data_IF_281433421067
#
_entry.id   IF_281433421067
#
_cell.length_a   1.000
_cell.length_b   1.000
_cell.length_c   1.000
_cell.angle_alpha   90.00
_cell.angle_beta   90.00
_cell.angle_gamma   90.00
#
_symmetry.space_group_name_H-M   'P 1'
#
loop_
_entity.id
_entity.type
_entity.pdbx_description
1 polymer ?
#
# COMPACT_ATOMS: atom_id res chain seq x y z
N UNK A 1 14.00 -7.69 7.09
CA UNK A 1 12.62 -7.73 6.42
C UNK A 1 12.64 -6.47 5.98
N UNK A 2 12.51 -6.41 4.63
CA UNK A 2 12.26 -5.21 3.53
C UNK A 2 10.70 -5.01 3.00
N UNK A 3 10.20 -4.27 4.43
CA UNK A 3 8.87 -3.87 4.13
C UNK A 3 9.02 -2.30 2.78
N UNK A 4 8.15 -2.75 1.85
CA UNK A 4 8.08 -1.34 0.84
C UNK A 4 8.06 -0.45 1.50
N UNK A 5 8.77 1.01 1.23
CA UNK A 5 7.96 2.11 1.50
C UNK A 5 7.16 2.68 1.05
N UNK A 6 6.11 2.29 2.02
CA UNK A 6 4.68 2.81 1.83
C UNK A 6 4.55 4.37 1.39
N UNK A 7 4.26 4.70 0.72
CA UNK A 7 4.04 6.43 0.60
C UNK A 7 3.84 6.87 1.67
N UNK A 8 4.11 7.80 2.11
CA UNK A 8 3.81 8.20 3.38
C UNK A 8 2.61 8.66 3.74
N UNK A 9 1.73 8.03 3.54
CA UNK A 9 0.08 8.96 3.52
C UNK A 9 0.37 9.68 5.24
N UNK A 10 -0.07 11.28 5.08
CA UNK A 10 0.78 11.98 5.84
C UNK A 10 -0.84 11.89 7.04
N UNK A 11 -1.73 11.72 6.23
CA UNK A 11 -2.82 11.55 6.99
C UNK A 11 -3.71 9.93 6.07
N UNK A 12 -3.66 9.18 6.99
CA UNK A 12 -4.19 7.76 6.72
C UNK A 12 -5.77 7.55 7.44
N UNK A 13 -6.65 8.57 8.39
CA UNK A 13 -7.64 7.89 8.46
C UNK A 13 -7.98 9.48 9.21
N UNK A 14 -9.77 9.60 9.01
CA UNK A 14 -10.63 10.31 9.69
C UNK A 14 -10.51 10.43 11.02
N UNK A 15 -9.77 9.89 11.89
CA UNK A 15 -9.80 10.12 13.39
C UNK A 15 -8.30 11.02 13.65
N UNK A 16 -7.21 10.55 12.91
CA UNK A 16 -6.08 10.93 12.66
C UNK A 16 -7.02 12.42 12.51
N UNK A 17 -7.15 13.12 11.43
CA UNK A 17 -7.75 14.27 10.91
C UNK A 17 -8.56 14.98 12.35
N UNK A 18 -9.33 14.41 12.87
CA UNK A 18 -10.28 14.87 14.13
C UNK A 18 -9.42 15.15 15.54
N UNK A 19 -8.48 13.93 15.74
CA UNK A 19 -7.52 14.28 17.18
C UNK A 19 -6.70 15.38 16.97
N UNK A 20 -6.07 15.67 15.98
CA UNK A 20 -5.01 16.74 15.38
C UNK A 20 -5.72 18.22 14.96
N UNK A 21 -7.34 17.90 15.24
CA UNK A 21 -7.67 19.15 14.57
C UNK A 21 -7.41 19.81 13.48
N UNK A 22 -7.24 18.90 12.63
CA UNK A 22 -6.71 19.52 11.32
C UNK A 22 -8.19 19.83 10.57
N UNK A 23 -7.90 21.41 9.71
CA UNK A 23 -8.59 21.47 8.79
C UNK A 23 -8.68 20.59 7.56
N UNK A 24 -9.97 20.31 7.02
CA UNK A 24 -10.46 19.89 6.14
C UNK A 24 -11.28 20.51 4.52
N UNK A 25 -11.46 19.79 3.45
CA UNK A 25 -11.73 21.00 2.50
C UNK A 25 -12.66 19.95 2.00
N UNK A 26 -14.05 21.06 1.74
CA UNK A 26 -15.36 20.39 0.87
C UNK A 26 -16.07 21.04 -0.04
N UNK A 27 -16.47 21.18 -0.77
CA UNK A 27 -17.64 21.72 -1.87
C UNK A 27 -18.98 22.21 -0.88
N UNK A 28 -18.85 23.99 -1.39
CA UNK A 28 -19.73 24.27 0.12
C UNK A 28 -20.82 23.95 -0.35
N UNK A 29 -22.13 23.85 -1.46
CA UNK A 29 -23.53 23.29 -2.15
C UNK A 29 -23.47 21.61 -1.73
N UNK A 30 -22.22 21.21 -1.23
CA UNK A 30 -22.59 19.91 -1.13
C UNK A 30 -22.72 19.06 0.41
N UNK A 31 -23.81 17.75 0.08
CA UNK A 31 -24.09 16.92 1.23
C UNK A 31 -23.33 17.06 2.38
N UNK A 32 -21.24 16.46 1.73
CA UNK A 32 -20.77 16.50 2.40
C UNK A 32 -20.51 17.41 3.36
N UNK A 33 -20.42 18.44 3.67
CA UNK A 33 -20.71 19.34 4.74
C UNK A 33 -21.70 18.98 5.98
N UNK A 34 -22.71 18.71 5.44
CA UNK A 34 -23.52 18.48 6.57
C UNK A 34 -22.90 16.92 7.39
N UNK A 35 -22.89 15.86 6.28
CA UNK A 35 -22.19 14.43 6.28
C UNK A 35 -21.12 14.88 7.57
N UNK A 36 -20.17 15.68 7.39
CA UNK A 36 -18.96 15.86 8.14
C UNK A 36 -19.25 16.25 9.42
N UNK A 37 -20.13 17.86 9.45
CA UNK A 37 -20.68 17.62 11.14
C UNK A 37 -21.31 16.65 11.93
N UNK A 38 -22.60 16.19 11.24
CA UNK A 38 -23.69 15.97 11.76
C UNK A 38 -23.55 13.98 11.91
N UNK A 39 -22.31 13.50 10.87
CA UNK A 39 -22.28 12.01 11.02
C UNK A 39 -20.55 11.73 11.42
N UNK A 40 -19.77 12.66 10.88
CA UNK A 40 -18.44 11.99 11.36
C UNK A 40 -17.89 12.88 12.58
N UNK A 41 -18.70 14.07 12.77
CA UNK A 41 -18.36 15.07 14.03
C UNK A 41 -17.51 15.48 14.07
N UNK A 42 -17.10 16.18 13.03
CA UNK A 42 -15.97 17.18 12.43
C UNK A 42 -16.59 18.86 13.05
N UNK A 43 -15.94 19.62 14.13
CA UNK A 43 -15.72 21.04 14.24
C UNK A 43 -16.02 21.51 12.84
N UNK A 44 -17.09 22.45 12.82
CA UNK A 44 -17.37 23.56 11.27
C UNK A 44 -16.30 24.04 11.17
N UNK A 45 -16.00 24.89 12.25
CA UNK A 45 -14.52 25.68 12.14
C UNK A 45 -13.24 24.85 11.75
N UNK A 46 -13.44 23.86 11.40
CA UNK A 46 -12.13 23.32 11.03
C UNK A 46 -12.76 22.14 9.38
N UNK A 47 -13.63 22.90 8.75
CA UNK A 47 -13.74 22.68 7.68
C UNK A 47 -14.22 23.70 6.48
N UNK A 48 -13.23 23.30 5.81
CA UNK A 48 -13.40 24.72 5.00
C UNK A 48 -14.36 24.56 3.81
N UNK A 49 -15.43 25.59 3.24
CA UNK A 49 -16.29 25.24 2.28
C UNK A 49 -14.79 25.69 1.04
N UNK A 50 -14.72 24.89 -0.22
CA UNK A 50 -14.10 25.42 -1.37
C UNK A 50 -14.97 25.65 -2.54
N UNK A 51 -15.48 26.14 -2.69
CA UNK A 51 -16.32 26.93 -3.72
C UNK A 51 -16.29 26.43 -5.27
N UNK A 52 -14.88 25.89 -5.44
CA UNK A 52 -14.30 25.29 -6.82
C UNK A 52 -13.19 24.58 -7.21
N UNK A 53 -13.41 23.04 -7.52
CA UNK A 53 -12.40 22.35 -8.02
C UNK A 53 -11.32 22.76 -8.67
N UNK A 54 -11.12 23.88 -9.10
CA UNK A 54 -9.77 24.23 -9.22
C UNK A 54 -8.64 24.68 -8.36
N UNK A 55 -9.69 25.53 -7.15
CA UNK A 55 -9.10 25.57 -6.23
C UNK A 55 -8.39 24.83 -4.85
N UNK A 56 -8.55 23.42 -4.69
CA UNK A 56 -8.02 22.17 -4.07
C UNK A 56 -6.83 22.75 -3.92
N UNK A 57 -6.13 22.19 -5.18
CA UNK A 57 -4.68 22.21 -5.46
C UNK A 57 -3.75 23.53 -4.49
N UNK A 58 -4.56 24.60 -4.60
CA UNK A 58 -3.58 25.96 -4.06
C UNK A 58 -3.98 25.56 -2.94
N UNK A 59 -5.15 25.22 -2.36
CA UNK A 59 -5.29 25.02 -0.97
C UNK A 59 -4.43 23.98 -0.30
N UNK A 60 -3.91 22.76 -0.77
CA UNK A 60 -3.18 21.72 -0.33
C UNK A 60 -1.97 22.28 -0.56
N UNK A 61 -1.33 23.34 -1.36
CA UNK A 61 -0.03 23.86 -1.63
C UNK A 61 0.26 24.64 -0.40
N UNK A 62 -0.63 25.83 -0.24
CA UNK A 62 -0.90 26.92 0.94
C UNK A 62 -0.60 25.89 2.61
N UNK A 63 -1.19 24.46 2.40
CA UNK A 63 -1.32 23.83 4.14
C UNK A 63 -2.70 24.32 4.73
N UNK A 64 -3.82 24.96 3.94
CA UNK A 64 -5.02 25.61 4.55
C UNK A 64 -5.61 24.05 4.67
N UNK A 65 -5.96 23.05 3.96
CA UNK A 65 -6.43 21.81 4.43
C UNK A 65 -5.11 20.95 4.30
N UNK A 66 -5.66 19.72 5.36
CA UNK A 66 -5.16 18.08 4.99
C UNK A 66 -5.82 17.58 4.67
N UNK A 67 -6.78 17.20 4.55
CA UNK A 67 -7.78 16.53 3.76
C UNK A 67 -8.23 17.17 2.66
N UNK A 68 -8.95 16.12 1.57
CA UNK A 68 -10.68 16.83 1.18
C UNK A 68 -11.41 15.71 0.93
N UNK A 69 -12.47 15.77 0.97
CA UNK A 69 -13.58 15.25 1.29
C UNK A 69 -14.64 15.51 -0.39
N UNK A 70 -14.56 14.82 -1.11
CA UNK A 70 -15.29 14.95 -2.43
C UNK A 70 -15.94 13.58 -2.43
N UNK A 71 -17.19 13.75 -2.94
CA UNK A 71 -17.90 12.90 -3.67
C UNK A 71 -17.41 11.80 -5.12
N UNK A 72 -17.88 10.64 -4.63
CA UNK A 72 -16.57 9.58 -5.77
C UNK A 72 -16.26 9.96 -7.04
N UNK A 73 -17.38 10.36 -8.09
CA UNK A 73 -16.78 10.86 -9.29
C UNK A 73 -15.96 11.79 -9.36
N UNK A 74 -15.92 12.99 -8.83
CA UNK A 74 -15.23 14.08 -8.16
C UNK A 74 -13.75 13.86 -7.92
N UNK A 75 -13.52 12.83 -7.12
CA UNK A 75 -12.45 12.40 -6.06
C UNK A 75 -11.73 11.82 -7.69
N UNK A 76 -12.65 10.55 -8.34
CA UNK A 76 -11.76 10.05 -9.41
C UNK A 76 -10.79 10.89 -10.39
N UNK A 77 -11.49 11.90 -10.93
CA UNK A 77 -11.13 12.64 -11.73
C UNK A 77 -9.81 13.61 -11.20
N UNK A 78 -10.03 13.93 -9.68
CA UNK A 78 -9.08 14.74 -9.39
C UNK A 78 -7.73 13.56 -9.10
N UNK A 79 -7.72 12.55 -8.77
CA UNK A 79 -6.74 11.64 -8.69
C UNK A 79 -6.31 11.14 -9.75
N UNK A 80 -6.80 10.79 -11.10
CA UNK A 80 -6.58 10.52 -12.50
C UNK A 80 -5.47 11.63 -12.81
N UNK A 81 -5.95 12.89 -12.45
CA UNK A 81 -4.95 14.35 -13.19
C UNK A 81 -3.98 14.29 -12.42
N UNK A 82 -4.12 13.95 -11.30
CA UNK A 82 -2.88 14.76 -10.15
C UNK A 82 -2.31 13.71 -9.18
N UNK A 83 -2.38 12.42 -9.63
CA UNK A 83 -1.85 11.05 -8.88
C UNK A 83 -0.73 10.83 -8.38
N UNK A 84 0.21 12.05 -8.65
CA UNK A 84 1.96 12.04 -8.15
C UNK A 84 1.86 12.73 -6.93
N UNK A 85 1.11 13.66 -6.81
CA UNK A 85 0.95 14.86 -5.83
C UNK A 85 -0.06 14.06 -4.55
N UNK A 86 -1.17 13.57 -5.00
CA UNK A 86 -2.31 13.57 -3.82
C UNK A 86 -2.49 11.78 -4.11
N UNK A 87 -3.07 11.16 -2.67
CA UNK A 87 -3.56 10.12 -3.08
C UNK A 87 -4.98 9.86 -2.48
N UNK A 88 -5.72 8.94 -2.39
CA UNK A 88 -7.17 8.75 -2.41
C UNK A 88 -7.20 8.15 -1.52
N UNK A 89 -8.10 7.87 -0.34
CA UNK A 89 -8.05 6.89 0.89
C UNK A 89 -9.39 6.00 0.60
N UNK A 90 -8.99 5.15 -0.31
CA UNK A 90 -10.70 4.28 -0.61
C UNK A 90 -11.12 4.29 1.08
N UNK A 91 -12.07 4.13 1.24
CA UNK A 91 -13.21 4.02 2.45
C UNK A 91 -13.66 2.43 2.32
N UNK A 92 -13.81 1.76 3.17
CA UNK A 92 -14.26 0.03 3.27
C UNK A 92 -15.38 0.40 3.01
N UNK A 93 -16.01 1.53 2.92
CA UNK A 93 -17.69 1.47 2.14
C UNK A 93 -17.97 2.12 1.81
N UNK A 94 -18.92 2.01 0.60
CA UNK A 94 -19.36 3.39 -0.42
C UNK A 94 -20.42 3.99 0.12
N UNK A 95 -20.29 5.26 0.45
CA UNK A 95 -21.79 5.53 0.86
C UNK A 95 -22.10 7.11 -0.06
N UNK A 96 -23.37 6.87 -0.28
CA UNK A 96 -23.96 7.57 -1.33
C UNK A 96 -23.95 7.15 -2.84
N UNK A 97 -24.69 8.01 -3.47
CA UNK A 97 -24.54 7.91 -5.05
C UNK A 97 -25.71 8.67 -5.69
N UNK A 98 -25.44 8.72 -7.31
CA UNK A 98 -26.04 9.74 -7.42
C UNK A 98 -27.58 8.98 -8.61
N UNK A 99 -28.29 9.47 -8.28
CA UNK A 99 -29.43 9.23 -9.14
C UNK A 99 -30.39 9.82 -10.34
N UNK A 100 -31.68 9.72 -11.24
CA UNK A 100 -31.94 10.31 -11.90
C UNK A 100 -33.19 10.77 -11.45
N UNK A 101 -34.06 11.57 -11.49
CA UNK A 101 -34.83 12.17 -10.69
C UNK A 101 -36.20 12.42 -11.45
N UNK A 102 -37.33 12.08 -11.40
CA UNK A 102 -38.82 11.91 -12.05
C UNK A 102 -39.69 12.56 -11.12
N UNK A 103 -40.83 12.86 -11.49
CA UNK A 103 -41.86 13.27 -11.22
C UNK A 103 -42.72 12.10 -9.93
N UNK A 104 -43.22 12.12 -9.17
CA UNK A 104 -44.11 10.82 -8.46
C UNK A 104 -45.02 10.42 -9.51
N UNK A 105 -45.27 9.09 -9.93
CA UNK A 105 -46.07 8.38 -10.99
C UNK A 105 -45.88 8.73 -12.56
N UNK A 106 -44.59 9.71 -12.62
CA UNK A 106 -43.81 9.34 -14.06
C UNK A 106 -43.58 7.82 -14.64
N UNK A 107 -44.01 7.36 -15.81
CA UNK A 107 -43.73 5.90 -16.27
C UNK A 107 -42.42 5.68 -16.76
N UNK A 108 -42.33 6.86 -16.82
CA UNK A 108 -40.39 6.74 -17.70
C UNK A 108 -39.68 6.66 -16.42
N UNK A 109 -40.08 6.77 -15.06
CA UNK A 109 -39.17 6.15 -14.05
C UNK A 109 -38.49 5.06 -14.22
N UNK A 110 -39.79 3.83 -14.29
CA UNK A 110 -39.61 2.46 -14.14
C UNK A 110 -38.28 2.33 -15.29
N UNK A 111 -38.67 2.57 -16.67
CA UNK A 111 -37.78 2.42 -17.67
C UNK A 111 -36.35 2.60 -17.63
N UNK A 112 -36.54 3.81 -17.10
CA UNK A 112 -35.18 4.32 -16.87
C UNK A 112 -34.40 3.26 -15.77
N UNK A 113 -34.99 3.38 -14.68
CA UNK A 113 -33.64 2.64 -13.82
C UNK A 113 -33.62 0.51 -14.45
N UNK A 114 -34.95 0.43 -15.21
CA UNK A 114 -34.33 -0.58 -15.77
C UNK A 114 -33.89 -0.76 -16.74
N UNK A 115 -33.20 0.33 -17.83
CA UNK A 115 -32.13 1.00 -19.18
C UNK A 115 -30.69 0.71 -17.82
N UNK A 116 -31.03 1.49 -16.55
CA UNK A 116 -29.51 1.68 -15.89
C UNK A 116 -29.36 0.55 -15.39
N UNK A 117 -30.28 -0.07 -15.26
CA UNK A 117 -29.82 -1.96 -14.10
C UNK A 117 -29.44 -2.87 -15.51
N UNK A 118 -30.28 -2.76 -17.06
CA UNK A 118 -29.20 -3.55 -17.58
C UNK A 118 -27.52 -3.19 -18.51
N UNK A 119 -27.54 -1.35 -18.28
CA UNK A 119 -26.00 -0.84 -18.57
C UNK A 119 -24.98 -1.39 -17.25
N UNK A 120 -25.91 -2.07 -16.57
CA UNK A 120 -24.36 -2.38 -15.11
C UNK A 120 -24.42 -3.61 -14.81
N UNK A 121 -25.42 -4.55 -15.65
CA UNK A 121 -25.34 -5.99 -15.71
C UNK A 121 -24.69 -6.38 -17.05
N UNK A 122 -24.88 -5.79 -18.06
CA UNK A 122 -24.15 -5.81 -19.30
C UNK A 122 -22.34 -5.33 -19.41
N UNK A 123 -22.36 -4.53 -18.28
CA UNK A 123 -20.93 -3.50 -18.15
C UNK A 123 -20.85 -2.61 -19.35
N UNK A 124 -21.60 -1.90 -19.52
CA UNK A 124 -21.36 -0.98 -20.07
C UNK A 124 -21.18 0.50 -19.23
N UNK A 125 -21.67 0.18 -18.21
CA UNK A 125 -21.50 1.15 -17.20
C UNK A 125 -20.10 1.62 -17.00
N UNK A 126 -19.49 0.34 -16.48
CA UNK A 126 -18.42 0.08 -16.38
C UNK A 126 -17.25 0.32 -17.54
N UNK A 127 -17.49 0.08 -18.79
CA UNK A 127 -16.67 0.65 -20.11
C UNK A 127 -17.08 2.02 -20.36
N UNK A 128 -18.17 2.94 -19.55
CA UNK A 128 -18.09 4.51 -19.21
C UNK A 128 -17.39 4.78 -18.71
N UNK A 129 -17.41 4.41 -17.52
CA UNK A 129 -16.48 4.92 -16.19
C UNK A 129 -15.03 4.44 -16.24
N UNK A 130 -14.65 3.54 -17.41
CA UNK A 130 -13.43 3.55 -17.89
C UNK A 130 -13.10 3.97 -18.79
N UNK A 131 -13.52 4.75 -19.60
CA UNK A 131 -13.55 5.42 -20.89
C UNK A 131 -13.44 7.36 -20.43
N UNK A 132 -14.37 7.68 -19.62
CA UNK A 132 -14.45 8.97 -18.94
C UNK A 132 -13.56 9.32 -17.63
N UNK A 133 -13.57 8.35 -16.81
CA UNK A 133 -12.22 8.82 -15.81
C UNK A 133 -11.50 7.88 -15.81
N UNK A 134 -10.69 7.77 -17.21
CA UNK A 134 -9.33 7.30 -17.79
C UNK A 134 -8.31 8.12 -17.26
N UNK A 135 -7.27 7.27 -16.11
CA UNK A 135 -6.02 8.44 -15.53
C UNK A 135 -5.48 8.96 -16.77
N UNK A 136 -4.76 9.94 -16.16
CA UNK A 136 -4.35 10.90 -17.40
C UNK A 136 -2.73 9.83 -17.65
N UNK A 137 -2.04 10.21 -19.17
CA UNK A 137 -0.90 9.57 -19.12
C UNK A 137 0.52 9.70 -18.32
N UNK A 138 0.25 10.43 -17.36
CA UNK A 138 0.93 10.67 -16.38
C UNK A 138 1.03 10.01 -14.94
N UNK A 139 -0.42 9.69 -14.88
CA UNK A 139 -0.84 8.34 -14.17
C UNK A 139 -0.62 7.32 -14.55
N UNK A 140 -0.73 6.55 -15.98
CA UNK A 140 -0.58 5.78 -16.69
C UNK A 140 1.04 5.41 -16.63
N UNK A 141 1.64 5.93 -16.73
CA UNK A 141 3.00 5.79 -17.16
C UNK A 141 3.69 4.76 -15.48
N UNK A 142 3.11 3.79 -15.36
CA UNK A 142 3.49 3.30 -14.02
C UNK A 142 4.54 1.52 -14.70
N UNK A 143 4.92 1.96 -15.68
CA UNK A 143 6.41 0.12 -15.64
C UNK A 143 7.38 0.65 -16.24
N UNK A 144 7.44 2.25 -16.41
CA UNK A 144 9.10 2.43 -17.55
C UNK A 144 9.85 3.68 -16.53
N UNK A 145 9.43 4.18 -15.60
CA UNK A 145 10.17 5.02 -14.25
C UNK A 145 10.01 4.21 -13.27
N UNK A 146 10.39 2.94 -13.23
CA UNK A 146 10.85 2.26 -12.16
C UNK A 146 11.97 2.72 -11.18
N UNK A 147 12.34 4.33 -10.91
CA UNK A 147 12.89 4.02 -9.65
C UNK A 147 12.17 3.48 -8.53
N UNK A 148 12.05 2.47 -8.84
CA UNK A 148 12.26 1.43 -7.60
C UNK A 148 13.24 1.75 -6.51
N UNK A 149 13.66 2.62 -5.36
CA UNK A 149 13.94 2.60 -4.54
C UNK A 149 15.12 1.52 -4.20
N UNK A 150 15.96 1.04 -5.50
CA UNK A 150 16.93 -0.16 -5.34
C UNK A 150 17.63 0.30 -3.86
N UNK A 151 17.75 -0.55 -2.77
CA UNK A 151 18.47 -0.14 -1.94
C UNK A 151 19.96 -0.43 -2.65
N UNK A 152 20.79 0.92 -2.34
CA UNK A 152 21.91 1.45 -2.85
C UNK A 152 22.41 0.78 -1.93
N UNK A 153 24.10 0.61 -2.21
CA UNK A 153 25.00 -0.17 -1.57
C UNK A 153 25.97 0.81 -0.13
N UNK A 154 25.73 1.90 -0.23
CA UNK A 154 25.33 3.19 0.47
C UNK A 154 24.81 3.33 1.92
N UNK A 155 23.73 2.06 2.12
CA UNK A 155 22.79 2.24 2.58
C UNK A 155 23.07 0.83 3.50
N UNK A 156 24.02 0.36 3.21
CA UNK A 156 24.85 -0.49 3.62
C UNK A 156 26.10 -0.35 4.42
N UNK A 157 26.64 0.82 4.52
CA UNK A 157 27.91 0.94 4.58
C UNK A 157 28.29 0.58 6.10
N UNK A 158 27.68 0.98 6.78
CA UNK A 158 27.38 0.03 8.62
C UNK A 158 28.11 -0.88 8.32
N UNK A 159 27.63 -1.94 7.82
CA UNK A 159 27.84 -3.38 7.43
C UNK A 159 29.56 -3.86 6.69
N UNK A 160 29.44 -2.96 5.86
CA UNK A 160 31.26 -2.83 5.37
C UNK A 160 32.05 -2.57 6.48
N UNK A 161 31.72 -1.19 7.11
CA UNK A 161 32.66 -0.93 8.19
C UNK A 161 33.16 -1.79 9.12
N UNK A 162 31.64 -2.25 9.86
CA UNK A 162 31.65 -3.72 10.58
C UNK A 162 32.86 -4.58 10.20
N UNK A 163 32.28 -5.56 8.98
CA UNK A 163 33.33 -6.31 8.51
C UNK A 163 34.55 -6.18 8.29
N UNK A 164 35.15 -4.98 7.80
CA UNK A 164 36.25 -4.46 7.41
C UNK A 164 37.01 -4.71 8.61
N UNK A 165 36.11 -3.59 9.54
CA UNK A 165 37.06 -3.55 11.15
C UNK A 165 37.42 -4.94 11.73
N UNK A 166 36.40 -5.68 11.59
CA UNK A 166 36.43 -7.13 12.21
C UNK A 166 37.78 -8.20 11.27
N UNK A 167 37.66 -8.13 10.03
CA UNK A 167 38.62 -8.25 9.43
C UNK A 167 40.43 -8.35 9.76
N UNK A 168 40.66 -6.26 9.80
CA UNK A 168 41.58 -6.27 9.85
C UNK A 168 42.19 -6.45 11.30
N UNK A 169 41.28 -6.35 12.31
CA UNK A 169 41.62 -6.91 13.70
C UNK A 169 42.05 -8.04 13.41
N UNK A 170 41.56 -9.03 13.47
CA UNK A 170 41.78 -10.62 13.47
C UNK A 170 43.31 -10.70 12.76
N UNK A 171 43.22 -9.72 11.62
CA UNK A 171 44.55 -9.78 10.82
C UNK A 171 45.71 -9.14 11.64
N UNK A 172 45.62 -8.30 12.57
CA UNK A 172 46.30 -7.61 12.99
C UNK A 172 47.05 -8.79 14.48
N UNK A 173 46.17 -9.15 14.97
CA UNK A 173 46.07 -10.07 16.11
C UNK A 173 47.11 -11.08 15.32
N UNK A 174 46.77 -11.88 14.53
CA UNK A 174 47.47 -12.73 14.26
C UNK A 174 49.13 -12.52 13.46
N UNK A 175 49.15 -11.09 12.87
CA UNK A 175 50.64 -11.04 12.54
C UNK A 175 51.06 -10.81 13.78
N UNK A 176 50.62 -10.48 15.29
CA UNK A 176 51.16 -10.33 16.63
C UNK A 176 51.80 -11.66 17.04
N UNK A 177 50.13 -12.77 16.66
CA UNK A 177 50.40 -14.08 16.75
C UNK A 177 51.96 -14.68 16.63
N UNK A 178 52.29 -14.58 15.46
CA UNK A 178 53.38 -14.90 14.68
C UNK A 178 54.72 -13.91 15.26
N UNK A 179 54.72 -13.01 15.21
CA UNK A 179 55.98 -12.12 15.79
C UNK A 179 56.17 -12.63 16.87
N UNK A 180 54.90 -12.65 17.89
CA UNK A 180 55.14 -13.44 19.20
C UNK A 180 55.70 -14.83 19.78
N UNK A 181 55.77 -15.78 18.43
CA UNK A 181 56.22 -16.92 18.21
C UNK A 181 57.55 -16.98 17.60
N UNK A 182 57.71 -16.53 16.84
CA UNK A 182 59.20 -15.99 16.43
C UNK A 182 60.28 -15.59 17.14
N UNK A 183 59.77 -14.44 18.38
CA UNK A 183 60.61 -13.97 19.50
C UNK A 183 60.52 -14.76 20.65
N UNK A 184 59.46 -15.94 20.69
CA UNK A 184 59.57 -17.18 21.45
C UNK A 184 60.51 -17.70 21.43
N UNK A 185 60.97 -18.36 20.03
CA UNK A 185 61.44 -19.23 19.50
C UNK A 185 63.27 -18.82 19.32
N UNK A 186 63.88 -17.44 19.78
CA UNK A 186 64.76 -17.40 19.90
C UNK A 186 66.14 -17.69 20.72
N UNK A 187 65.20 -19.12 21.10
CA UNK A 187 66.34 -19.75 22.03
C UNK A 187 66.54 -21.09 21.09
N UNK A 188 67.45 -20.95 19.89
CA UNK A 188 67.65 -21.77 19.19
C UNK A 188 67.41 -21.44 17.31
N UNK A 189 68.40 -21.50 16.43
CA UNK A 189 68.30 -20.95 15.32
C UNK A 189 68.02 -22.42 14.58
N UNK A 190 66.71 -22.07 13.38
CA UNK A 190 67.14 -22.98 12.68
C UNK A 190 65.43 -22.07 11.77
N UNK A 191 66.46 -21.63 10.52
CA UNK A 191 64.96 -21.11 9.17
C UNK A 191 65.23 -22.15 8.72
N UNK A 192 63.81 -22.27 8.64
CA UNK A 192 62.89 -23.42 7.49
C UNK A 192 61.38 -23.39 7.45
N UNK A 193 61.19 -22.52 8.60
CA UNK A 193 59.13 -22.88 9.20
C UNK A 193 58.11 -21.94 8.00
N UNK A 194 58.82 -20.56 7.45
CA UNK A 194 57.57 -19.62 7.16
C UNK A 194 57.11 -20.17 5.96
N UNK A 195 57.55 -20.62 4.48
CA UNK A 195 57.80 -21.22 3.42
C UNK A 195 56.76 -22.75 3.55
N UNK A 196 57.27 -22.95 4.04
CA UNK A 196 56.37 -24.48 4.01
C UNK A 196 55.03 -24.46 4.89
N UNK A 197 54.83 -23.81 5.49
CA UNK A 197 53.57 -23.71 6.15
C UNK A 197 52.33 -22.86 5.52
N UNK A 198 53.25 -21.85 5.01
CA UNK A 198 52.30 -20.98 3.50
C UNK A 198 52.35 -22.31 2.16
N UNK A 199 53.36 -23.29 2.15
CA UNK A 199 53.00 -24.24 1.34
C UNK A 199 51.95 -25.15 1.59
N UNK A 200 52.12 -25.57 2.57
CA UNK A 200 50.88 -26.40 3.50
C UNK A 200 49.26 -25.49 3.36
N UNK A 201 49.10 -24.75 3.23
CA UNK A 201 47.96 -23.96 3.56
C UNK A 201 47.22 -23.53 2.03
N UNK A 202 48.61 -23.37 0.92
CA UNK A 202 48.42 -22.87 -0.29
C UNK A 202 47.76 -24.34 -0.67
N UNK A 203 48.94 -25.85 -0.53
CA UNK A 203 48.13 -27.42 -0.56
C UNK A 203 47.15 -27.58 0.01
N UNK A 204 46.51 -27.28 0.93
CA UNK A 204 45.12 -27.46 1.50
C UNK A 204 44.01 -26.55 0.84
N UNK A 205 44.30 -25.55 0.66
CA UNK A 205 43.02 -24.93 -0.61
C UNK A 205 42.90 -25.29 -1.95
N UNK A 206 44.09 -25.81 -2.62
CA UNK A 206 44.34 -26.47 -3.27
C UNK A 206 43.88 -27.72 -3.55
N UNK A 207 43.98 -28.54 -2.43
CA UNK A 207 43.27 -29.79 -2.16
C UNK A 207 42.29 -29.96 -1.74
N UNK A 208 41.59 -28.96 -1.40
CA UNK A 208 39.66 -28.87 -0.90
C UNK A 208 38.99 -29.10 -1.70
N UNK A 209 39.36 -28.86 -3.58
CA UNK A 209 38.76 -28.82 -4.55
C UNK A 209 38.42 -30.36 -5.15
N UNK A 210 37.49 -31.26 -4.36
CA UNK A 210 37.08 -32.51 -4.88
C UNK A 210 36.10 -33.12 -3.66
N UNK A 211 34.89 -32.17 -3.83
CA UNK A 211 33.63 -32.76 -3.34
C UNK A 211 33.07 -33.72 -4.42
N UNK A 212 33.34 -34.73 -4.64
CA UNK A 212 32.96 -35.57 -5.84
C UNK A 212 31.00 -35.48 -5.73
N UNK A 213 30.29 -35.08 -5.94
CA UNK A 213 29.03 -35.04 -5.95
C UNK A 213 28.65 -36.48 -6.63
N UNK A 214 28.33 -37.48 -5.30
CA UNK A 214 27.77 -38.65 -5.68
C UNK A 214 26.13 -38.42 -5.09
N UNK A 215 25.55 -38.24 -6.63
CA UNK A 215 23.89 -38.96 -6.47
C UNK A 215 23.76 -40.03 -6.22
N UNK A 216 23.45 -40.56 -4.95
CA UNK A 216 22.67 -41.88 -4.24
C UNK A 216 21.56 -42.13 -4.60
N UNK A 217 20.81 -42.51 -5.59
CA UNK A 217 19.56 -42.75 -6.09
C UNK A 217 19.42 -43.85 -4.76
N UNK A 218 18.80 -43.45 -3.40
CA UNK A 218 18.29 -44.91 -2.80
C UNK A 218 16.79 -44.20 -2.33
N UNK A 219 15.57 -44.37 -3.19
CA UNK A 219 14.02 -44.28 -2.59
C UNK A 219 14.18 -44.87 -0.98
N UNK A 220 13.37 -44.18 -0.46
CA UNK A 220 12.64 -44.07 0.56
C UNK A 220 11.34 -44.56 0.58
N UNK A 221 10.27 -45.27 0.77
CA UNK A 221 9.21 -45.86 0.48
C UNK A 221 8.03 -44.84 1.31
N UNK A 222 7.33 -44.42 0.85
CA UNK A 222 6.10 -43.74 1.19
C UNK A 222 5.28 -43.78 2.55
N UNK A 223 5.08 -43.58 4.12
CA UNK A 223 3.68 -44.43 4.60
C UNK A 223 2.71 -43.09 4.29
N UNK A 224 1.45 -43.61 3.54
CA UNK A 224 0.25 -43.20 3.15
C UNK A 224 -0.44 -42.70 4.27
N UNK A 225 -0.43 -41.43 4.29
CA UNK A 225 -1.00 -40.71 4.93
C UNK A 225 -2.54 -40.14 4.59
N UNK A 226 -3.33 -40.95 4.96
CA UNK A 226 -5.12 -40.64 4.12
C UNK A 226 -5.38 -39.13 4.83
N UNK A 227 -5.30 -38.19 3.67
CA UNK A 227 -5.93 -37.25 3.58
C UNK A 227 -7.24 -36.87 3.88
N UNK A 228 -7.66 -36.62 5.34
CA UNK A 228 -9.71 -36.83 5.36
C UNK A 228 -9.75 -35.12 5.20
N UNK A 229 -10.18 -35.02 4.20
CA UNK A 229 -10.82 -33.57 3.68
C UNK A 229 -12.03 -33.70 4.62
N UNK A 230 -12.24 -31.81 5.62
CA UNK A 230 -13.09 -31.50 5.83
C UNK A 230 -13.63 -29.81 5.50
N UNK A 231 -14.58 -29.40 5.43
CA UNK A 231 -14.97 -28.15 4.71
C UNK A 231 -15.34 -26.84 4.78
N UNK A 232 -15.49 -26.25 4.11
CA UNK A 232 -16.50 -25.13 4.09
C UNK A 232 -16.13 -23.61 5.45
N UNK A 233 -15.83 -23.01 4.73
CA UNK A 233 -15.41 -21.37 4.78
C UNK A 233 -17.00 -20.66 4.67
N UNK A 234 -18.26 -21.16 5.46
CA UNK A 234 -19.61 -20.64 5.35
C UNK A 234 -18.74 -18.98 4.94
N UNK A 235 -19.94 -18.35 4.06
CA UNK A 235 -19.94 -16.65 4.17
C UNK A 235 -20.57 -16.33 5.20
N UNK A 236 -20.75 -15.67 6.26
CA UNK A 236 -21.41 -15.02 6.96
C UNK A 236 -22.10 -13.47 6.71
N UNK A 237 -23.11 -14.00 5.94
CA UNK A 237 -24.26 -12.25 5.57
C UNK A 237 -24.86 -11.49 7.00
N UNK A 238 -24.00 -10.14 7.36
CA UNK A 238 -24.96 -9.71 8.43
C UNK A 238 -25.94 -8.61 7.37
N UNK A 239 -27.37 -9.45 7.95
CA UNK A 239 -28.78 -8.91 7.68
C UNK A 239 -29.42 -8.65 8.92
N UNK A 240 -29.41 -6.70 9.43
CA UNK A 240 -30.45 -6.89 10.10
C UNK A 240 -30.43 -5.11 10.76
N UNK A 241 -30.74 -4.57 10.28
CA UNK A 241 -31.41 -2.90 10.63
C UNK A 241 -32.45 -2.42 10.70
N UNK A 242 -32.92 -2.63 11.86
CA UNK A 242 -34.48 -2.61 12.14
C UNK A 242 -35.10 -0.98 11.45
N UNK A 243 -35.52 -0.89 10.62
CA UNK A 243 -36.41 0.86 10.66
C UNK A 243 -36.95 1.37 12.19
N UNK A 244 -36.85 2.65 12.37
CA UNK A 244 -36.99 3.80 12.90
C UNK A 244 -38.21 4.56 12.15
N UNK A 245 -39.41 4.38 12.21
CA UNK A 245 -40.13 5.05 11.77
C UNK A 245 -39.85 6.72 12.76
N UNK A 246 -40.27 8.12 12.24
CA UNK A 246 -40.90 9.03 12.52
C UNK A 246 -40.73 10.43 11.84
N UNK A 247 -41.97 10.77 11.15
CA UNK A 247 -42.31 12.61 11.28
C UNK A 247 -41.40 13.31 9.89
N UNK A 248 -42.66 13.02 8.21
CA UNK A 248 -43.21 14.26 8.08
C UNK A 248 -42.45 15.54 8.35
N UNK A 249 -41.91 16.06 6.92
CA UNK A 249 -42.22 17.79 6.62
C UNK A 249 -42.81 17.66 5.16
N UNK A 250 -43.26 18.08 4.72
CA UNK A 250 -43.85 18.36 3.52
C UNK A 250 -43.21 19.02 2.42
N UNK A 251 -42.48 18.05 2.03
CA UNK A 251 -41.41 18.32 0.65
C UNK A 251 -42.45 17.49 -0.88
N UNK A 252 -42.45 18.36 -1.45
CA UNK A 252 -42.82 17.28 -3.14
C UNK A 252 -42.81 16.39 -2.63
N UNK A 253 -43.56 15.16 -3.48
CA UNK A 253 -43.71 13.60 -3.45
C UNK A 253 -42.87 13.38 -4.77
N UNK A 254 -41.37 12.88 -4.38
CA UNK A 254 -40.34 12.63 -5.07
C UNK A 254 -39.95 11.00 -4.69
N UNK A 255 -40.43 10.19 -5.56
CA UNK A 255 -39.77 8.98 -5.01
C UNK A 255 -38.03 8.81 -5.81
N UNK A 256 -37.82 8.11 -5.10
CA UNK A 256 -35.72 7.84 -5.23
C UNK A 256 -35.51 6.27 -5.17
N UNK A 257 -35.46 6.41 -6.70
CA UNK A 257 -35.62 4.52 -7.09
C UNK A 257 -33.58 4.26 -6.02
N UNK A 258 -33.42 3.65 -5.34
CA UNK A 258 -32.42 3.06 -4.93
C UNK A 258 -31.72 2.13 -5.99
N UNK A 259 -30.79 1.95 -6.31
CA UNK A 259 -30.21 0.94 -7.20
C UNK A 259 -28.90 0.40 -6.34
N UNK A 260 -29.16 -0.87 -5.86
CA UNK A 260 -27.86 -1.29 -5.28
C UNK A 260 -27.09 -1.96 -5.93
N UNK A 261 -25.69 -1.26 -5.32
CA UNK A 261 -24.38 -1.33 -6.24
C UNK A 261 -24.14 -2.94 -5.63
N UNK A 262 -24.06 -3.53 -7.14
CA UNK A 262 -22.81 -5.43 -6.64
C UNK A 262 -21.69 -4.90 -6.86
#
# INVERSE_FOLDING_TARGET
MLTVNKLKVNVTDIEFLKRNNLKVGCDGDSFVRNYLVDVLQFKSENIKTINSQDNYIGEFEKKHIAAAFLELPYEKVFINNYCKKFSATTPTYRFGGLGFMFHKGSPIAMDFSKAILTLSENGALKDLEEKWFAPSPECSTSVTDNRTERLRLHSFWGLYIISGATSTICFFLFIIKIIKDQYRSNTSPRNNSIWSKAIRLARFIYQGQQINFAIDQTRPQLPEIVGRGSPRWKYSSPDAAKNHEAASSEAADVEMLYIPGG
#
